data_IF_558902472418
#
_entry.id   IF_558902472418
#
_cell.length_a   1.000
_cell.length_b   1.000
_cell.length_c   1.000
_cell.angle_alpha   90.00
_cell.angle_beta   90.00
_cell.angle_gamma   90.00
#
_symmetry.space_group_name_H-M   'P 1'
#
loop_
_entity.id
_entity.type
_entity.pdbx_description
1 polymer ?
#
# COMPACT_ATOMS: atom_id res chain seq x y z
N UNK A 1 0.97 9.40 -23.78
CA UNK A 1 1.06 7.86 -25.14
C UNK A 1 0.84 7.42 -23.59
N UNK A 2 -1.00 6.53 -24.02
CA UNK A 2 -0.89 5.42 -23.45
C UNK A 2 0.18 3.98 -22.77
N UNK A 3 0.89 3.35 -22.05
CA UNK A 3 1.40 2.34 -21.95
C UNK A 3 0.63 1.02 -21.49
N UNK A 4 0.19 -0.02 -22.42
CA UNK A 4 -0.56 -0.77 -21.90
C UNK A 4 0.51 -1.97 -21.28
N UNK A 5 0.45 -2.32 -20.09
CA UNK A 5 1.25 -3.60 -19.79
C UNK A 5 -0.41 -4.54 -18.71
N UNK A 6 0.08 -5.60 -20.03
CA UNK A 6 -1.21 -6.72 -19.08
C UNK A 6 -0.38 -7.57 -18.05
N UNK A 7 -0.91 -7.86 -17.46
CA UNK A 7 -0.48 -9.37 -15.97
C UNK A 7 0.33 -8.79 -15.36
N UNK A 8 0.12 -7.64 -14.54
CA UNK A 8 0.80 -6.70 -13.46
C UNK A 8 0.76 -7.36 -12.35
N UNK A 9 2.15 -7.38 -11.70
CA UNK A 9 1.94 -7.66 -10.42
C UNK A 9 2.47 -6.50 -9.43
N UNK A 10 1.54 -5.92 -8.39
CA UNK A 10 1.59 -4.74 -7.67
C UNK A 10 1.52 -4.71 -6.45
N UNK A 11 2.66 -5.32 -5.13
CA UNK A 11 2.21 -5.85 -4.07
C UNK A 11 3.51 -4.51 -2.87
N UNK A 12 2.48 -4.62 -2.27
CA UNK A 12 2.89 -3.89 -0.62
C UNK A 12 3.84 -2.24 -1.24
N UNK A 13 3.39 -1.57 -2.08
CA UNK A 13 4.01 -0.29 -2.73
C UNK A 13 3.34 1.07 -1.52
N UNK A 14 3.87 1.90 -1.06
CA UNK A 14 3.73 3.11 -0.82
C UNK A 14 3.25 4.36 -1.29
N UNK A 15 2.10 4.17 -1.97
CA UNK A 15 1.70 5.53 -2.75
C UNK A 15 1.34 6.92 -2.31
N UNK A 16 2.07 7.93 -2.06
CA UNK A 16 2.13 8.81 -1.09
C UNK A 16 1.92 10.34 -1.51
N UNK A 17 0.40 11.04 -2.04
CA UNK A 17 0.43 12.23 -2.55
C UNK A 17 0.14 12.36 -3.78
N UNK A 18 0.13 10.72 -4.76
CA UNK A 18 -0.17 10.89 -6.22
C UNK A 18 -1.23 11.94 -6.50
N UNK A 19 -0.82 12.82 -7.16
CA UNK A 19 -1.99 13.83 -7.77
C UNK A 19 -2.52 13.92 -9.24
N UNK A 20 -2.19 12.62 -9.67
CA UNK A 20 -2.69 12.22 -10.59
C UNK A 20 -4.52 11.67 -10.41
N UNK A 21 -5.73 11.95 -11.32
CA UNK A 21 -7.10 11.65 -11.12
C UNK A 21 -7.04 9.67 -10.68
N UNK A 22 -5.69 9.14 -11.62
CA UNK A 22 -5.77 7.30 -11.18
C UNK A 22 -4.35 7.36 -10.53
N UNK A 23 -4.26 6.49 -9.67
CA UNK A 23 -2.56 6.08 -9.31
C UNK A 23 -2.17 4.98 -10.15
N UNK A 24 -3.33 3.94 -10.23
CA UNK A 24 -2.92 2.53 -11.34
C UNK A 24 -4.70 2.50 -11.85
N UNK A 25 -4.28 2.54 -13.22
CA UNK A 25 -5.78 2.58 -14.02
C UNK A 25 -5.95 1.04 -14.48
N UNK A 26 -7.12 0.48 -14.33
CA UNK A 26 -7.44 -0.73 -14.53
C UNK A 26 -8.35 -0.82 -15.49
N UNK A 27 -7.89 -0.55 -17.19
CA UNK A 27 -9.03 -0.34 -18.06
C UNK A 27 -9.75 -1.41 -18.98
N UNK A 28 -10.11 -1.63 -19.62
CA UNK A 28 -10.62 -1.85 -20.90
C UNK A 28 -11.37 -0.74 -21.84
N UNK A 29 -10.23 -0.66 -22.72
CA UNK A 29 -10.35 1.21 -24.22
C UNK A 29 -9.85 -0.24 -25.30
N UNK A 30 -10.51 0.91 -26.58
CA UNK A 30 -10.43 0.05 -27.85
C UNK A 30 -8.51 -0.31 -28.34
N UNK A 31 -7.71 0.67 -27.56
CA UNK A 31 -6.39 -0.37 -26.98
C UNK A 31 -5.88 -1.80 -26.77
N UNK A 32 -6.81 -1.91 -25.90
CA UNK A 32 -6.47 -3.22 -25.37
C UNK A 32 -7.48 -3.14 -23.78
N UNK A 33 -7.03 -4.20 -23.34
CA UNK A 33 -7.92 -4.73 -21.56
C UNK A 33 -6.90 -5.00 -20.60
N UNK A 34 -6.65 -4.41 -19.23
CA UNK A 34 -6.38 -4.95 -18.35
C UNK A 34 -6.55 -6.15 -18.45
N UNK A 35 -6.09 -7.13 -18.18
CA UNK A 35 -6.12 -8.84 -17.54
C UNK A 35 -4.69 -8.94 -16.41
N UNK A 36 -5.46 -9.72 -15.91
CA UNK A 36 -4.60 -10.81 -14.76
C UNK A 36 -3.97 -9.73 -13.72
N UNK A 37 -4.20 -9.08 -13.69
CA UNK A 37 -3.16 -7.38 -12.89
C UNK A 37 -3.76 -7.87 -11.80
N UNK A 38 -2.34 -7.98 -10.56
CA UNK A 38 -2.83 -8.19 -9.50
C UNK A 38 -2.54 -6.72 -8.41
N UNK A 39 -3.18 -6.61 -7.33
CA UNK A 39 -2.73 -5.27 -6.48
C UNK A 39 -3.37 -5.45 -5.10
N UNK A 40 -2.20 -5.99 -4.31
CA UNK A 40 -2.57 -6.24 -2.87
C UNK A 40 -1.76 -5.81 -1.94
N UNK A 41 -1.99 -5.29 -0.80
CA UNK A 41 -1.28 -5.14 0.51
C UNK A 41 -0.43 -3.93 -0.16
N UNK A 42 -0.71 -2.88 -0.78
CA UNK A 42 -0.72 -1.40 -1.26
C UNK A 42 -1.10 -0.18 -0.38
N UNK A 43 -0.54 0.57 0.27
CA UNK A 43 -1.08 1.71 1.06
C UNK A 43 -0.81 3.28 -0.15
N UNK A 44 -2.02 3.61 0.17
CA UNK A 44 -2.82 4.72 -0.81
C UNK A 44 -2.82 5.57 0.00
N UNK A 45 -1.61 6.48 -0.09
CA UNK A 45 -2.15 7.75 1.43
C UNK A 45 -1.87 9.04 0.67
N UNK A 46 -3.05 9.73 0.75
CA UNK A 46 -3.81 10.97 0.35
C UNK A 46 -3.37 10.92 -1.27
N UNK A 47 -3.06 10.10 -2.20
CA UNK A 47 -3.83 10.04 -3.44
C UNK A 47 -4.77 9.66 -4.39
N UNK A 48 -4.54 11.06 -5.32
CA UNK A 48 -5.85 11.56 -6.30
C UNK A 48 -6.38 12.77 -6.20
N UNK A 49 -6.71 12.99 -6.74
CA UNK A 49 -7.63 14.72 -6.92
C UNK A 49 -9.00 14.98 -6.13
N UNK A 50 -9.73 14.02 -5.61
CA UNK A 50 -10.89 13.65 -4.97
C UNK A 50 -11.07 12.80 -4.15
N UNK A 51 -12.50 12.69 -3.47
CA UNK A 51 -12.75 11.17 -3.08
C UNK A 51 -12.97 10.00 -3.21
N UNK A 52 -13.39 10.05 -4.72
CA UNK A 52 -13.61 9.01 -5.76
C UNK A 52 -12.42 8.96 -6.26
N UNK A 53 -11.65 9.27 -6.91
CA UNK A 53 -10.62 9.17 -8.05
C UNK A 53 -9.27 8.92 -7.16
N UNK A 54 -7.70 8.15 -8.04
CA UNK A 54 -6.81 8.05 -7.53
C UNK A 54 -5.90 7.50 -7.08
N UNK A 55 -6.63 5.95 -6.82
CA UNK A 55 -6.05 4.76 -6.75
C UNK A 55 -5.88 3.52 -7.33
N UNK A 56 -6.68 2.61 -7.99
CA UNK A 56 -6.35 2.11 -8.36
C UNK A 56 -8.64 1.56 -8.81
N UNK A 57 -8.71 1.40 -10.18
CA UNK A 57 -9.80 0.66 -11.10
C UNK A 57 -10.65 -0.38 -10.16
N UNK A 58 -11.96 -0.79 -10.00
CA UNK A 58 -12.68 -1.87 -9.76
C UNK A 58 -12.68 -2.71 -10.70
N UNK A 59 -11.65 -4.17 -10.84
CA UNK A 59 -11.71 -4.41 -11.72
C UNK A 59 -12.85 -5.74 -12.14
N UNK A 60 -14.03 -6.00 -11.14
CA UNK A 60 -15.33 -6.42 -11.15
C UNK A 60 -15.95 -5.59 -11.93
N UNK A 61 -15.77 -4.15 -10.93
CA UNK A 61 -17.10 -3.57 -12.19
C UNK A 61 -16.95 -3.06 -13.64
N UNK A 62 -15.31 -3.02 -14.04
CA UNK A 62 -15.14 -3.48 -15.93
C UNK A 62 -15.39 -4.61 -16.43
N UNK A 63 -15.39 -5.77 -15.51
CA UNK A 63 -15.33 -6.87 -16.52
C UNK A 63 -14.17 -7.15 -17.13
N UNK A 64 -13.00 -7.13 -16.19
CA UNK A 64 -11.58 -7.57 -16.76
C UNK A 64 -11.23 -8.93 -16.16
N UNK A 65 -11.19 -9.60 -16.68
CA UNK A 65 -10.81 -11.00 -16.70
C UNK A 65 -9.60 -10.89 -16.15
N UNK A 66 -9.51 -11.98 -14.56
CA UNK A 66 -8.28 -12.63 -13.52
C UNK A 66 -7.61 -11.58 -12.71
N UNK A 67 -7.53 -10.43 -12.88
CA UNK A 67 -7.93 -8.84 -11.95
C UNK A 67 -8.17 -9.15 -11.12
N UNK A 68 -7.09 -9.25 -9.67
CA UNK A 68 -7.34 -9.50 -8.34
C UNK A 68 -6.65 -7.69 -7.59
N UNK A 69 -7.80 -7.78 -6.58
CA UNK A 69 -7.27 -6.37 -5.82
C UNK A 69 -7.88 -7.00 -5.03
N UNK A 70 -6.58 -6.63 -3.27
CA UNK A 70 -7.08 -7.01 -2.19
C UNK A 70 -6.53 -6.32 -0.81
N UNK A 71 -6.69 -6.22 -0.01
CA UNK A 71 -5.58 -5.88 1.47
C UNK A 71 -4.57 -4.67 0.90
N UNK A 72 -5.45 -3.84 0.25
CA UNK A 72 -4.59 -2.44 0.27
C UNK A 72 -5.60 -1.56 1.06
N UNK A 73 -4.64 -0.76 1.51
CA UNK A 73 -5.17 0.36 2.69
C UNK A 73 -5.25 1.67 1.88
N UNK A 74 -6.40 2.36 1.81
CA UNK A 74 -6.62 3.96 1.08
C UNK A 74 -7.41 4.48 1.83
N UNK A 75 -6.50 5.62 1.86
CA UNK A 75 -6.56 6.80 2.85
C UNK A 75 -6.81 8.30 2.01
N UNK A 76 -7.61 9.36 2.87
CA UNK A 76 -7.49 10.16 2.07
C UNK A 76 -6.84 11.61 2.56
N UNK A 77 -7.12 12.51 2.10
CA UNK A 77 -6.41 13.48 3.16
C UNK A 77 -7.11 13.74 4.57
N UNK A 78 -6.21 13.96 5.40
CA UNK A 78 -6.16 14.06 6.74
C UNK A 78 -6.73 12.77 7.59
N UNK A 79 -6.54 11.51 7.16
CA UNK A 79 -6.94 10.07 7.38
C UNK A 79 -8.49 9.94 7.11
N UNK A 80 -9.17 10.44 6.00
CA UNK A 80 -10.40 10.46 5.82
C UNK A 80 -10.88 9.62 4.90
N UNK A 81 -11.92 8.81 5.06
CA UNK A 81 -12.18 7.63 3.69
C UNK A 81 -12.17 7.91 2.83
N UNK A 82 -12.31 7.75 1.50
CA UNK A 82 -12.37 7.61 0.26
C UNK A 82 -13.79 7.18 -0.01
N UNK A 83 -14.61 7.46 -0.75
CA UNK A 83 -15.80 6.89 -1.85
C UNK A 83 -15.20 6.05 -2.36
N UNK A 84 -15.18 4.57 -2.18
CA UNK A 84 -14.89 3.49 -3.19
C UNK A 84 -16.15 3.07 -3.13
N UNK A 85 -16.76 2.96 -4.64
CA UNK A 85 -17.55 2.56 -5.82
C UNK A 85 -17.69 1.33 -5.51
N UNK A 86 -16.27 0.52 -4.85
CA UNK A 86 -16.26 -1.41 -5.05
C UNK A 86 -15.74 -1.70 -3.72
N UNK A 87 -16.14 -2.78 -3.40
CA UNK A 87 -15.55 -3.54 -2.45
C UNK A 87 -14.54 -4.39 -2.56
N UNK A 88 -12.83 -4.25 -2.62
CA UNK A 88 -12.06 -5.69 -2.12
C UNK A 88 -12.22 -6.40 -0.40
N UNK A 89 -11.46 -7.59 -0.61
CA UNK A 89 -11.35 -8.17 0.48
C UNK A 89 -10.18 -7.58 0.99
N UNK A 90 -10.66 -7.89 2.18
CA UNK A 90 -9.45 -6.70 3.01
C UNK A 90 -9.01 -5.58 3.40
N UNK A 91 -10.77 -4.99 2.64
CA UNK A 91 -9.69 -3.43 2.49
C UNK A 91 -9.74 -2.88 4.01
N UNK A 92 -8.89 -1.27 3.90
CA UNK A 92 -8.88 -0.54 4.58
C UNK A 92 -9.06 0.66 3.86
N UNK A 93 -10.09 1.48 4.85
CA UNK A 93 -10.52 2.49 4.17
C UNK A 93 -10.90 4.03 4.90
N UNK A 94 -9.79 5.01 4.94
CA UNK A 94 -9.43 5.46 5.87
C UNK A 94 -8.58 5.69 7.27
N UNK A 95 -8.72 6.02 8.27
CA UNK A 95 -7.93 5.90 9.40
C UNK A 95 -6.38 6.82 9.07
N UNK A 96 -4.99 6.58 10.19
CA UNK A 96 -3.90 7.08 9.78
C UNK A 96 -3.42 5.98 9.76
N UNK A 97 -2.07 5.99 8.57
CA UNK A 97 -1.23 4.85 8.95
C UNK A 97 0.03 4.97 9.55
N UNK A 98 -0.17 6.15 10.47
CA UNK A 98 1.13 6.17 11.36
C UNK A 98 2.22 6.07 11.10
N UNK A 99 2.46 6.89 9.59
CA UNK A 99 4.19 7.30 9.08
C UNK A 99 4.55 7.88 10.21
N UNK A 100 6.45 7.06 10.31
CA UNK A 100 7.23 7.93 11.16
C UNK A 100 7.28 9.29 10.48
N UNK A 101 7.54 9.35 9.65
CA UNK A 101 7.70 11.25 8.76
C UNK A 101 7.21 11.11 7.53
N UNK A 102 6.29 11.20 7.42
CA UNK A 102 5.70 11.32 5.58
C UNK A 102 6.32 12.43 4.59
N UNK A 103 5.92 13.61 5.27
CA UNK A 103 6.92 14.46 4.46
C UNK A 103 7.51 14.62 4.55
N UNK A 104 9.05 14.04 4.79
CA UNK A 104 10.60 13.53 4.81
C UNK A 104 10.60 11.99 4.09
N UNK A 105 9.78 11.87 3.21
CA UNK A 105 9.52 10.38 2.72
C UNK A 105 10.01 8.90 3.54
N UNK A 106 10.11 9.25 4.94
CA UNK A 106 10.31 8.54 5.96
C UNK A 106 8.51 7.58 6.08
N UNK A 107 8.52 6.49 5.75
CA UNK A 107 7.16 6.16 5.49
C UNK A 107 7.11 4.70 6.58
N UNK A 108 8.09 4.55 7.08
CA UNK A 108 8.31 3.34 8.47
C UNK A 108 6.90 3.78 8.85
N UNK A 109 6.36 2.49 9.75
CA UNK A 109 4.63 2.11 10.53
C UNK A 109 5.60 2.51 11.96
N UNK A 110 4.88 3.09 12.42
CA UNK A 110 4.89 3.53 13.95
C UNK A 110 3.64 2.56 14.52
N UNK A 111 4.14 2.39 15.53
CA UNK A 111 3.08 1.66 16.92
C UNK A 111 1.73 1.82 16.75
N UNK A 112 0.94 0.49 16.52
CA UNK A 112 -0.46 0.98 16.49
C UNK A 112 -0.80 1.52 15.28
N UNK A 113 -0.36 1.32 14.11
CA UNK A 113 -0.40 1.49 12.36
C UNK A 113 -1.86 0.54 12.36
N UNK A 114 -2.88 0.73 11.62
CA UNK A 114 -3.94 -0.35 10.90
C UNK A 114 -3.23 -0.97 10.04
N UNK A 115 -1.61 -0.49 9.66
CA UNK A 115 -1.46 -1.34 8.43
C UNK A 115 -0.69 -2.61 8.67
N UNK A 116 0.16 -2.54 10.02
CA UNK A 116 0.38 -3.44 11.18
C UNK A 116 -0.45 -4.80 11.12
N UNK A 117 0.41 -6.03 10.46
CA UNK A 117 -0.37 -7.07 10.51
C UNK A 117 -1.71 -7.69 9.74
N UNK A 118 -1.87 -6.93 9.00
CA UNK A 118 -3.02 -6.39 8.29
C UNK A 118 -2.95 -6.91 6.42
N UNK A 119 -1.95 -7.11 6.10
CA UNK A 119 -1.40 -7.75 4.63
C UNK A 119 -1.89 -9.04 4.92
N UNK A 120 -1.83 -10.04 3.91
CA UNK A 120 -1.42 -11.16 3.32
C UNK A 120 -0.40 -11.34 2.77
N UNK A 121 0.25 -12.90 2.87
CA UNK A 121 1.24 -13.30 2.14
C UNK A 121 1.26 -12.86 0.48
N UNK A 122 2.35 -12.84 0.10
CA UNK A 122 2.31 -12.62 -1.57
C UNK A 122 3.69 -13.56 -1.85
N UNK A 123 3.65 -14.26 -2.55
CA UNK A 123 4.70 -15.26 -2.68
C UNK A 123 5.70 -14.16 -3.88
N UNK A 124 6.78 -14.53 -3.55
CA UNK A 124 8.32 -13.36 -4.04
C UNK A 124 8.28 -11.84 -3.98
N UNK A 125 7.70 -11.47 -2.46
CA UNK A 125 7.65 -10.61 -1.81
C UNK A 125 8.95 -10.69 -0.42
N UNK A 126 9.49 -11.60 -0.47
CA UNK A 126 9.87 -11.98 0.95
C UNK A 126 11.07 -10.93 2.33
N UNK A 127 11.35 -9.61 1.20
CA UNK A 127 11.60 -8.63 2.03
C UNK A 127 10.60 -7.22 2.14
N UNK A 128 11.36 -6.21 2.81
CA UNK A 128 10.53 -5.03 2.38
C UNK A 128 11.94 -4.15 2.08
N UNK A 129 11.97 -3.18 1.80
CA UNK A 129 12.53 -1.55 0.97
C UNK A 129 13.64 -1.47 1.75
N UNK A 130 13.61 -2.14 2.86
CA UNK A 130 15.19 -1.89 4.28
C UNK A 130 15.95 -3.58 3.73
N UNK A 131 15.47 -4.41 3.17
CA UNK A 131 15.81 -5.81 3.48
C UNK A 131 15.32 -6.64 4.62
N UNK A 132 14.58 -6.66 5.39
CA UNK A 132 14.04 -7.08 6.39
C UNK A 132 12.99 -8.08 5.97
N UNK A 133 12.99 -9.42 6.58
CA UNK A 133 12.20 -10.40 6.53
C UNK A 133 11.09 -9.91 7.01
N UNK A 134 9.74 -9.96 6.14
CA UNK A 134 8.52 -10.16 6.30
C UNK A 134 7.68 -11.13 6.83
N UNK A 135 7.13 -10.48 8.21
CA UNK A 135 6.35 -12.11 8.46
C UNK A 135 4.57 -12.03 8.38
N UNK A 136 4.14 -12.98 8.41
CA UNK A 136 2.71 -12.85 7.98
C UNK A 136 1.94 -13.05 9.50
N UNK A 137 0.93 -11.93 9.55
CA UNK A 137 0.39 -11.68 8.69
C UNK A 137 1.22 -10.35 8.07
N UNK A 138 1.60 -10.06 6.91
CA UNK A 138 2.66 -9.14 6.42
C UNK A 138 1.98 -7.92 6.52
N UNK A 139 2.90 -6.74 6.86
CA UNK A 139 2.38 -5.45 7.14
C UNK A 139 2.02 -4.65 5.69
N UNK A 140 1.24 -3.73 5.34
CA UNK A 140 1.25 -3.54 4.13
C UNK A 140 1.73 -2.01 3.93
N UNK A 141 2.09 -1.98 2.26
CA UNK A 141 3.48 -0.95 2.54
C UNK A 141 4.34 -1.04 2.46
N UNK A 142 5.55 -0.35 1.51
CA UNK A 142 6.89 -0.59 1.36
C UNK A 142 8.03 -1.22 2.40
N UNK A 143 7.42 -1.13 3.78
CA UNK A 143 8.32 -1.69 5.17
C UNK A 143 7.54 -2.34 5.83
N UNK A 144 8.19 -3.25 6.28
CA UNK A 144 7.52 -3.67 7.83
C UNK A 144 7.83 -3.38 8.71
N UNK A 145 7.20 -3.31 9.83
CA UNK A 145 7.74 -2.52 11.38
C UNK A 145 8.87 -3.31 11.81
N UNK A 146 10.42 -2.94 11.79
CA UNK A 146 11.58 -3.20 12.80
C UNK A 146 10.93 -3.27 14.05
N UNK A 147 11.83 -4.67 14.53
CA UNK A 147 11.64 -4.32 15.87
C UNK A 147 12.47 -3.63 16.18
N UNK A 148 11.86 -2.65 17.90
CA UNK A 148 12.33 -2.09 18.40
C UNK A 148 13.87 -1.74 19.11
N UNK A 149 14.93 -1.28 18.38
CA UNK A 149 16.41 -1.43 18.91
C UNK A 149 15.91 -1.49 20.19
N UNK A 150 16.56 -3.11 20.46
CA UNK A 150 16.78 -2.84 22.04
C UNK A 150 17.92 -2.55 22.29
N UNK A 151 17.59 -1.61 23.76
CA UNK A 151 18.69 -0.31 24.33
C UNK A 151 20.27 -1.62 24.24
N UNK A 152 21.37 -0.94 24.25
CA UNK A 152 22.39 -1.80 24.66
C UNK A 152 22.16 -1.94 26.05
N UNK A 153 22.22 -3.39 26.23
CA UNK A 153 22.58 -3.58 27.75
C UNK A 153 23.77 -3.50 28.62
N UNK A 154 25.00 -3.39 27.73
CA UNK A 154 26.34 -3.11 28.31
C UNK A 154 26.74 -1.47 28.16
N UNK A 155 25.45 -0.60 28.35
CA UNK A 155 25.89 0.95 28.47
C UNK A 155 26.77 0.91 30.26
N UNK A 156 27.72 1.47 29.89
CA UNK A 156 28.63 1.77 31.38
C UNK A 156 28.68 2.56 31.15
N UNK A 157 28.67 3.45 32.55
CA UNK A 157 29.42 4.94 32.46
C UNK A 157 30.96 4.68 33.02
N UNK A 158 31.98 4.89 32.10
CA UNK A 158 33.26 5.23 32.17
C UNK A 158 33.69 5.87 33.48
N UNK A 159 34.25 5.20 34.40
CA UNK A 159 34.78 5.97 35.63
C UNK A 159 35.54 6.96 35.55
N UNK A 160 36.10 8.00 35.97
CA UNK A 160 37.37 8.52 35.34
C UNK A 160 38.51 7.83 35.92
#
# INVERSE_FOLDING_TARGET
MNIIIPECEIYNNTFYRGTHAVGISLNKESRGVANKTKIKNNIFFECGTNATNGIYGDPLAKGLTGCEVSHNMVVWMNGSPKDMRWTEPGRINGGNPKFAEPANNNFRLLSGSPALGSGILVAGVDVDMESQLRVVPFDRGCYKKSAALSPPTDLRVATP
#
